data_IF_513055050189
#
_entry.id   IF_513055050189
#
_cell.length_a   1.000
_cell.length_b   1.000
_cell.length_c   1.000
_cell.angle_alpha   90.00
_cell.angle_beta   90.00
_cell.angle_gamma   90.00
#
_symmetry.space_group_name_H-M   'P 1'
#
loop_
_entity.id
_entity.type
_entity.pdbx_description
1 polymer ?
#
# COMPACT_ATOMS: atom_id res chain seq x y z
N UNK A 1 -29.14 -10.03 5.53
CA UNK A 1 -28.11 -10.37 5.78
C UNK A 1 -26.81 -11.33 4.86
N UNK A 2 -27.31 -12.23 4.31
CA UNK A 2 -26.97 -13.29 2.99
C UNK A 2 -26.37 -12.55 1.99
N UNK A 3 -27.48 -11.51 1.45
CA UNK A 3 -26.74 -10.84 0.25
C UNK A 3 -26.40 -9.98 0.73
N UNK A 4 -25.68 -9.10 1.92
CA UNK A 4 -24.03 -8.13 1.75
C UNK A 4 -23.55 -9.15 1.96
N UNK A 5 -23.18 -10.24 3.20
CA UNK A 5 -22.14 -10.77 3.20
C UNK A 5 -21.38 -10.99 1.93
N UNK A 6 -22.65 -12.18 0.48
CA UNK A 6 -22.28 -12.13 -0.78
C UNK A 6 -21.50 -11.17 -1.74
N UNK A 7 -22.46 -9.90 -1.36
CA UNK A 7 -21.84 -8.38 -2.39
C UNK A 7 -20.21 -8.92 -1.84
N UNK A 8 -20.06 -8.46 -0.33
CA UNK A 8 -18.83 -8.15 0.28
C UNK A 8 -17.98 -9.23 -0.06
N UNK A 9 -18.73 -10.50 -0.32
CA UNK A 9 -17.28 -11.09 -0.65
C UNK A 9 -17.20 -11.56 -2.22
N UNK A 10 -18.07 -11.36 -2.96
CA UNK A 10 -17.83 -11.25 -4.38
C UNK A 10 -16.60 -9.84 -5.15
N UNK A 11 -17.18 -8.71 -3.69
CA UNK A 11 -15.98 -7.76 -4.54
C UNK A 11 -14.89 -7.47 -3.37
N UNK A 12 -14.42 -8.22 -2.37
CA UNK A 12 -13.59 -8.41 -1.99
C UNK A 12 -12.73 -9.65 -2.98
N UNK A 13 -13.15 -10.54 -3.67
CA UNK A 13 -12.53 -11.43 -4.94
C UNK A 13 -12.44 -11.19 -6.19
N UNK A 14 -12.94 -10.04 -6.57
CA UNK A 14 -13.11 -8.61 -7.56
C UNK A 14 -11.88 -7.94 -7.12
N UNK A 15 -11.80 -7.47 -6.03
CA UNK A 15 -10.46 -6.70 -6.11
C UNK A 15 -9.50 -7.56 -5.64
N UNK A 16 -9.28 -8.92 -5.46
CA UNK A 16 -7.65 -9.60 -4.89
C UNK A 16 -7.68 -10.31 -6.34
N UNK A 17 -8.71 -11.08 -6.99
CA UNK A 17 -8.19 -12.17 -7.74
C UNK A 17 -7.11 -11.72 -8.98
N UNK A 18 -7.44 -10.63 -9.88
CA UNK A 18 -6.47 -10.28 -10.48
C UNK A 18 -5.27 -10.01 -10.33
N UNK A 19 -4.98 -9.69 -8.99
CA UNK A 19 -3.86 -9.19 -8.95
C UNK A 19 -2.73 -10.03 -7.63
N UNK A 20 -3.52 -11.38 -7.62
CA UNK A 20 -2.40 -12.63 -7.26
C UNK A 20 -1.48 -12.99 -7.95
N UNK A 21 -1.18 -13.08 -9.30
CA UNK A 21 0.11 -12.92 -10.03
C UNK A 21 0.97 -11.87 -9.55
N UNK A 22 0.51 -11.01 -9.03
CA UNK A 22 1.82 -9.67 -9.23
C UNK A 22 2.29 -10.34 -8.21
N UNK A 23 2.27 -11.04 -6.86
CA UNK A 23 3.14 -11.49 -5.89
C UNK A 23 4.67 -12.28 -5.93
N UNK A 24 4.17 -12.69 -7.47
CA UNK A 24 5.37 -13.55 -8.07
C UNK A 24 5.97 -12.29 -8.52
N UNK A 25 5.73 -11.27 -9.07
CA UNK A 25 6.72 -9.85 -9.79
C UNK A 25 7.61 -8.89 -9.07
N UNK A 26 8.83 -9.03 -9.86
CA UNK A 26 9.83 -8.51 -9.02
C UNK A 26 10.00 -6.87 -9.27
N UNK A 27 10.57 -6.12 -8.78
CA UNK A 27 10.32 -4.75 -9.06
C UNK A 27 10.16 -4.25 -10.82
N UNK A 28 9.83 -3.59 -11.13
CA UNK A 28 8.90 -2.62 -12.12
C UNK A 28 10.55 -1.87 -12.26
N UNK A 29 10.72 -0.77 -13.55
CA UNK A 29 11.38 0.19 -13.47
C UNK A 29 11.75 1.33 -12.46
N UNK A 30 10.28 1.54 -12.17
CA UNK A 30 10.20 2.83 -12.18
C UNK A 30 10.20 2.32 -9.85
N UNK A 31 10.06 0.98 -9.56
CA UNK A 31 10.25 0.60 -7.92
C UNK A 31 11.68 0.85 -7.58
N UNK A 32 12.24 1.15 -8.51
CA UNK A 32 14.20 1.45 -8.66
C UNK A 32 13.93 2.76 -7.96
N UNK A 33 13.41 3.68 -8.53
CA UNK A 33 13.67 5.05 -7.78
C UNK A 33 13.05 5.28 -6.54
N UNK A 34 11.44 4.92 -6.95
CA UNK A 34 10.33 5.15 -5.76
C UNK A 34 10.88 3.96 -4.52
N UNK A 35 11.23 3.25 -4.74
CA UNK A 35 11.43 2.03 -2.98
C UNK A 35 12.61 1.52 -3.19
N UNK A 36 13.30 1.17 -4.00
CA UNK A 36 14.89 0.48 -4.26
C UNK A 36 15.87 1.12 -3.49
N UNK A 37 16.30 2.79 -4.44
CA UNK A 37 16.98 3.56 -3.86
C UNK A 37 16.72 4.11 -3.41
N UNK A 38 15.57 4.14 -2.58
CA UNK A 38 14.84 5.16 -1.72
C UNK A 38 15.51 5.25 -0.54
N UNK A 39 16.79 6.54 -0.03
CA UNK A 39 17.18 6.31 0.75
C UNK A 39 16.31 6.45 2.17
N UNK A 40 15.20 6.77 2.31
CA UNK A 40 14.59 7.26 2.70
C UNK A 40 13.43 6.21 3.63
N UNK A 41 13.32 5.10 2.57
CA UNK A 41 12.71 3.73 3.20
C UNK A 41 13.55 2.86 3.67
N UNK A 42 14.71 3.23 3.96
CA UNK A 42 16.08 1.93 4.70
C UNK A 42 16.06 1.93 6.17
N UNK A 43 15.05 3.24 7.00
CA UNK A 43 15.67 3.19 8.54
C UNK A 43 13.61 3.39 8.68
N UNK A 44 13.00 2.82 9.34
CA UNK A 44 11.25 2.13 9.73
C UNK A 44 11.12 3.62 10.55
N UNK A 45 12.36 3.78 11.40
CA UNK A 45 12.39 5.22 12.40
C UNK A 45 11.80 6.85 11.73
N UNK A 46 12.03 6.46 10.35
CA UNK A 46 11.81 7.54 9.56
C UNK A 46 10.13 8.26 9.65
N UNK A 47 9.19 6.86 9.76
CA UNK A 47 7.72 7.09 10.01
C UNK A 47 7.33 8.39 10.77
N UNK A 48 8.28 8.71 11.77
CA UNK A 48 8.34 9.89 12.64
C UNK A 48 8.48 11.05 12.35
N UNK A 49 9.51 11.25 11.15
CA UNK A 49 9.40 12.34 10.22
C UNK A 49 8.53 12.68 9.39
N UNK A 50 7.51 11.98 8.87
CA UNK A 50 6.63 12.38 8.48
C UNK A 50 5.20 13.20 9.15
N UNK A 51 5.42 13.46 10.22
CA UNK A 51 4.56 13.82 11.25
C UNK A 51 5.42 15.02 11.81
N UNK A 52 6.20 15.47 10.96
CA UNK A 52 7.05 16.78 11.64
C UNK A 52 7.11 17.69 10.35
N UNK A 53 7.52 19.11 10.84
CA UNK A 53 8.03 20.41 9.76
C UNK A 53 8.84 19.76 8.85
N UNK A 54 9.91 19.31 9.79
CA UNK A 54 11.28 18.82 9.00
C UNK A 54 11.31 18.20 7.92
N UNK A 55 9.97 17.43 7.53
CA UNK A 55 9.55 16.39 6.39
C UNK A 55 9.40 17.41 5.25
N UNK A 56 9.04 18.38 5.61
CA UNK A 56 8.71 19.31 4.46
C UNK A 56 9.82 20.06 3.71
N UNK A 57 10.97 19.78 4.55
CA UNK A 57 12.18 20.24 4.01
C UNK A 57 12.80 19.06 3.03
N UNK A 58 12.43 17.85 3.39
CA UNK A 58 13.59 16.56 3.01
C UNK A 58 13.63 16.97 1.25
N UNK A 59 14.52 16.48 0.33
CA UNK A 59 14.85 16.41 -1.05
C UNK A 59 14.70 14.89 -1.15
N UNK A 60 13.43 14.08 -1.31
CA UNK A 60 13.13 12.50 -0.82
C UNK A 60 12.00 12.30 -1.98
N UNK A 61 11.88 11.24 -3.14
CA UNK A 61 10.98 10.48 -3.93
C UNK A 61 9.83 10.37 -3.21
N UNK A 62 8.64 11.08 -4.06
CA UNK A 62 7.42 11.04 -2.99
C UNK A 62 7.10 11.90 -1.89
N UNK A 63 7.61 13.07 -2.00
CA UNK A 63 7.72 13.77 -0.79
C UNK A 63 5.95 14.33 -0.43
N UNK A 64 5.80 14.05 -1.70
CA UNK A 64 4.00 14.84 -1.67
C UNK A 64 3.16 13.45 -1.63
N UNK A 65 3.50 12.79 -1.17
CA UNK A 65 2.62 11.73 -0.74
C UNK A 65 2.98 10.86 0.60
N UNK A 66 2.65 11.42 1.52
CA UNK A 66 3.52 11.02 2.91
C UNK A 66 2.85 9.80 3.16
N UNK A 67 1.34 9.43 3.13
CA UNK A 67 0.45 8.34 3.38
C UNK A 67 1.01 6.99 2.72
N UNK A 68 1.68 6.98 1.35
CA UNK A 68 2.33 6.30 0.62
C UNK A 68 3.88 5.87 1.11
N UNK A 69 4.33 7.04 1.61
CA UNK A 69 5.89 6.52 2.68
C UNK A 69 5.73 5.79 3.42
N UNK A 70 4.71 6.06 4.30
CA UNK A 70 3.76 5.35 5.41
C UNK A 70 3.94 4.12 4.88
N UNK A 71 3.12 3.89 4.13
CA UNK A 71 2.46 2.44 3.76
C UNK A 71 3.91 1.83 3.57
N UNK A 72 5.16 2.61 2.69
CA UNK A 72 6.15 1.37 1.84
C UNK A 72 7.07 1.12 2.80
N UNK A 73 7.68 2.26 4.42
CA UNK A 73 8.01 2.12 5.25
C UNK A 73 7.39 0.84 6.14
N UNK A 74 6.36 0.90 6.27
CA UNK A 74 5.79 -0.18 6.67
C UNK A 74 5.85 -1.71 6.40
N UNK A 75 5.89 -1.36 5.08
CA UNK A 75 6.60 -2.82 4.08
C UNK A 75 7.81 -2.72 4.25
N UNK A 76 8.70 -1.80 4.10
CA UNK A 76 9.65 -2.90 4.40
C UNK A 76 10.39 -3.29 6.10
N UNK A 77 9.64 -2.44 7.34
CA UNK A 77 9.50 -2.92 8.45
C UNK A 77 9.02 -4.63 8.70
N UNK A 78 7.76 -4.77 7.64
CA UNK A 78 7.18 -6.25 7.80
C UNK A 78 7.81 -7.14 6.82
N UNK A 79 8.37 -6.87 6.24
CA UNK A 79 8.91 -7.72 4.79
C UNK A 79 10.07 -7.65 4.48
N UNK A 80 10.57 -6.75 4.84
CA UNK A 80 12.12 -6.47 4.40
C UNK A 80 12.43 -5.67 2.80
N UNK A 81 13.26 -6.52 2.37
CA UNK A 81 13.25 -6.04 0.67
C UNK A 81 12.11 -6.87 -0.63
N UNK A 82 11.40 -7.44 0.23
CA UNK A 82 10.66 -8.36 -0.32
C UNK A 82 8.96 -7.64 -1.40
N UNK A 83 9.33 -7.84 -2.59
CA UNK A 83 8.30 -6.69 -3.16
C UNK A 83 7.00 -7.94 -2.82
N UNK A 84 7.03 -9.34 -3.03
CA UNK A 84 6.04 -10.34 -2.81
C UNK A 84 4.80 -9.61 -1.62
N UNK A 85 5.87 -9.26 -0.50
CA UNK A 85 4.92 -8.26 0.91
C UNK A 85 4.37 -6.88 0.20
N UNK A 86 5.40 -6.10 -0.59
CA UNK A 86 4.08 -4.81 -0.88
C UNK A 86 3.58 -5.29 -1.74
N UNK A 87 3.56 -6.05 -2.31
CA UNK A 87 2.58 -5.97 -3.52
C UNK A 87 0.87 -7.20 -2.15
N UNK A 88 1.27 -7.67 -1.98
CA UNK A 88 0.58 -8.28 -0.51
C UNK A 88 -0.52 -6.93 0.17
N UNK A 89 0.23 -6.05 0.30
CA UNK A 89 -0.29 -5.11 1.05
C UNK A 89 -1.18 -4.22 0.40
N UNK A 90 -0.21 -3.67 -1.33
CA UNK A 90 -1.03 -3.33 -2.22
C UNK A 90 -2.24 -3.45 -2.44
N UNK A 91 -2.88 -5.03 -2.44
CA UNK A 91 -3.98 -5.85 -2.54
C UNK A 91 -4.90 -5.61 -1.91
N UNK A 92 -4.20 -6.09 -0.29
CA UNK A 92 -5.31 -5.94 0.84
C UNK A 92 -5.70 -4.49 0.83
N UNK A 93 -5.03 -3.52 0.79
CA UNK A 93 -5.47 -1.41 0.73
C UNK A 93 -6.68 -1.39 -0.50
N UNK A 94 -6.22 -2.34 -1.80
CA UNK A 94 -7.15 -1.97 -2.38
C UNK A 94 -8.44 -3.04 -2.07
N UNK A 95 -8.17 -4.27 -1.37
CA UNK A 95 -9.74 -5.18 -1.24
C UNK A 95 -10.41 -4.11 -0.02
N UNK A 96 -9.72 -3.43 0.86
CA UNK A 96 -10.08 -2.76 2.14
C UNK A 96 -11.17 -1.81 1.74
N UNK A 97 -10.27 -0.61 0.92
CA UNK A 97 -11.20 0.71 0.02
C UNK A 97 -12.59 0.03 -0.90
N UNK A 98 -12.12 -0.87 -1.53
CA UNK A 98 -13.66 -1.69 -2.26
C UNK A 98 -14.23 -1.91 -1.40
N UNK A 99 -14.35 -2.55 -0.07
CA UNK A 99 -15.41 -3.32 1.01
C UNK A 99 -15.83 -1.47 1.41
N UNK A 100 -14.91 -0.78 1.61
CA UNK A 100 -15.69 0.92 2.25
C UNK A 100 -16.11 1.22 1.38
N UNK A 101 -16.28 1.29 0.18
CA UNK A 101 -16.83 1.88 -1.08
C UNK A 101 -18.32 1.49 -0.95
N UNK A 102 -18.17 -0.24 -1.17
CA UNK A 102 -19.50 -1.31 -1.03
C UNK A 102 -20.19 -0.98 0.41
N UNK A 103 -19.53 -0.60 1.11
CA UNK A 103 -20.47 0.00 2.72
C UNK A 103 -20.84 1.38 2.60
N UNK A 104 -20.33 2.08 2.12
CA UNK A 104 -20.69 3.55 2.12
C UNK A 104 -21.90 3.82 0.67
N UNK A 105 -21.97 2.86 -0.01
CA UNK A 105 -22.82 2.65 -0.95
C UNK A 105 -24.31 1.91 -0.14
N UNK A 106 -24.46 1.32 0.97
CA UNK A 106 -25.29 0.34 1.38
C UNK A 106 -25.81 1.48 2.40
N UNK A 107 -24.86 2.99 2.84
CA UNK A 107 -25.71 3.90 3.87
C UNK A 107 -26.02 5.03 2.88
N UNK A 108 -25.87 5.37 1.66
CA UNK A 108 -26.64 6.60 0.67
C UNK A 108 -28.19 5.36 0.17
#
# INVERSE_FOLDING_TARGET
MSARLASAAAVAALALVPYLQTLEFGPTYDDHHHVVDNAFLQDASNVALLFSAEYLSLEIPDQGRPVLLASLLADRALFGDSFAGAHAQSALWHVLVSLMVLWLAWRL
#
